data_IF_077912306939
#
_entry.id   IF_077912306939
#
_cell.length_a   1.000
_cell.length_b   1.000
_cell.length_c   1.000
_cell.angle_alpha   90.00
_cell.angle_beta   90.00
_cell.angle_gamma   90.00
#
_symmetry.space_group_name_H-M   'P 1'
#
loop_
_entity.id
_entity.type
_entity.pdbx_description
1 polymer ?
#
# COMPACT_ATOMS: atom_id res chain seq x y z
N UNK A 1 11.65 1.64 3.07
CA UNK A 1 11.34 3.09 2.40
C UNK A 1 10.86 3.66 3.86
N UNK A 2 11.03 5.12 3.74
CA UNK A 2 11.16 6.35 4.83
C UNK A 2 9.32 6.25 4.85
N UNK A 3 8.55 6.33 6.04
CA UNK A 3 7.02 6.20 6.24
C UNK A 3 6.76 7.92 6.68
N UNK A 4 5.90 8.01 5.63
CA UNK A 4 5.28 9.60 6.15
C UNK A 4 4.10 9.73 6.44
N UNK A 5 3.62 10.51 7.74
CA UNK A 5 2.13 10.62 7.81
C UNK A 5 2.12 11.89 7.68
N UNK A 6 0.94 12.32 6.70
CA UNK A 6 -0.13 13.52 6.41
C UNK A 6 -1.17 13.81 7.01
N UNK A 7 -1.82 14.76 7.26
CA UNK A 7 -3.02 14.60 7.77
C UNK A 7 -3.83 15.52 6.29
N UNK A 8 -4.44 14.37 5.52
CA UNK A 8 -4.49 14.54 4.15
C UNK A 8 -6.02 15.28 4.54
N UNK A 9 -6.64 15.56 3.62
CA UNK A 9 -8.36 15.49 2.86
C UNK A 9 -8.67 15.00 1.85
N UNK A 10 -10.00 14.41 2.08
CA UNK A 10 -10.83 14.05 0.42
C UNK A 10 -10.27 14.38 -0.71
N UNK A 11 -10.19 13.69 -1.44
CA UNK A 11 -9.04 13.63 -2.37
C UNK A 11 -7.94 13.66 -2.57
N UNK A 12 -7.16 13.89 -1.70
CA UNK A 12 -5.63 14.05 -1.84
C UNK A 12 -5.46 11.78 -1.31
N UNK A 13 -4.05 12.08 -1.25
CA UNK A 13 -3.45 11.17 -1.81
C UNK A 13 -1.83 11.13 -1.62
N UNK A 14 -1.31 10.30 -0.66
CA UNK A 14 0.39 10.15 -0.81
C UNK A 14 0.64 8.89 -0.56
N UNK A 15 2.02 8.45 -0.84
CA UNK A 15 2.75 7.15 -0.42
C UNK A 15 4.07 7.07 -1.19
N UNK A 16 4.35 5.93 -0.85
CA UNK A 16 5.70 5.28 -1.32
C UNK A 16 5.50 3.79 -1.41
N UNK A 17 5.54 3.45 -2.99
CA UNK A 17 5.53 2.25 -3.58
C UNK A 17 6.81 1.32 -3.88
N UNK A 18 6.62 0.10 -4.25
CA UNK A 18 7.34 -0.61 -4.99
C UNK A 18 6.32 -1.75 -6.09
N UNK A 19 6.61 -1.58 -7.49
CA UNK A 19 5.43 -1.92 -8.50
C UNK A 19 6.11 -3.41 -9.02
N UNK A 20 5.69 -4.21 -9.44
CA UNK A 20 6.09 -5.17 -10.44
C UNK A 20 4.67 -4.92 -11.40
N UNK A 21 5.12 -4.50 -12.75
CA UNK A 21 4.17 -4.78 -13.77
C UNK A 21 4.43 -5.65 -15.09
N UNK A 22 3.65 -5.91 -15.80
CA UNK A 22 3.90 -6.61 -17.13
C UNK A 22 4.00 -5.64 -18.01
N UNK A 23 4.81 -5.27 -19.18
CA UNK A 23 4.49 -4.63 -20.64
C UNK A 23 4.53 -4.99 -21.61
N UNK A 24 4.42 -6.35 -21.90
CA UNK A 24 4.62 -6.99 -22.78
C UNK A 24 2.60 -7.48 -23.52
N UNK A 25 2.10 -7.14 -22.63
CA UNK A 25 0.50 -7.55 -22.63
C UNK A 25 -0.44 -6.32 -23.49
N UNK A 26 -0.70 -5.80 -24.72
CA UNK A 26 -1.07 -4.87 -25.31
C UNK A 26 -1.94 -3.85 -24.97
N UNK A 27 -2.92 -4.90 -23.64
CA UNK A 27 -4.50 -4.68 -23.24
C UNK A 27 -4.80 -4.95 -21.96
N UNK A 28 -3.94 -5.33 -21.15
CA UNK A 28 -4.16 -5.95 -19.83
C UNK A 28 -2.77 -6.00 -19.26
N UNK A 29 -2.93 -4.69 -18.27
CA UNK A 29 -1.43 -4.72 -16.76
C UNK A 29 -2.09 -5.18 -16.11
N UNK A 30 -1.25 -6.45 -15.65
CA UNK A 30 -0.93 -6.94 -14.20
C UNK A 30 0.10 -6.69 -13.20
N UNK A 31 -0.64 -6.04 -12.36
CA UNK A 31 0.24 -4.98 -11.51
C UNK A 31 0.06 -5.63 -10.02
N UNK A 32 1.31 -5.83 -9.49
CA UNK A 32 1.64 -5.75 -7.81
C UNK A 32 2.05 -4.38 -7.30
N UNK A 33 1.89 -4.11 -6.53
CA UNK A 33 2.05 -2.91 -5.79
C UNK A 33 1.84 -3.33 -4.29
N UNK A 34 3.22 -2.73 -3.76
CA UNK A 34 3.50 -2.99 -2.32
C UNK A 34 4.29 -1.47 -1.58
N UNK A 35 3.65 -0.99 -0.73
CA UNK A 35 4.01 -0.28 0.05
C UNK A 35 3.74 1.00 1.21
N UNK A 36 3.26 2.03 1.48
CA UNK A 36 2.36 2.79 2.39
C UNK A 36 1.74 3.95 1.57
N UNK A 37 0.41 4.33 1.86
CA UNK A 37 -0.07 5.33 1.65
C UNK A 37 -1.01 6.00 2.97
N UNK A 38 -1.33 7.17 2.98
CA UNK A 38 -2.13 8.08 3.26
C UNK A 38 -3.19 8.21 2.26
N UNK A 39 -4.48 7.77 2.36
CA UNK A 39 -5.47 7.81 1.63
C UNK A 39 -7.21 8.05 1.85
N UNK A 40 -7.48 9.12 2.23
CA UNK A 40 -8.87 9.16 3.24
C UNK A 40 -10.11 8.29 2.53
N UNK A 41 -9.78 8.89 1.07
CA UNK A 41 -10.78 8.38 0.09
C UNK A 41 -10.54 6.52 0.69
N UNK A 42 -9.89 6.32 0.66
CA UNK A 42 -10.30 4.48 0.65
C UNK A 42 -9.95 4.19 2.39
N UNK A 43 -9.69 4.79 3.21
CA UNK A 43 -9.66 4.97 4.81
C UNK A 43 -10.55 5.17 5.65
N UNK A 44 -11.28 6.25 5.32
CA UNK A 44 -11.80 6.71 6.16
C UNK A 44 -11.25 7.68 7.47
N UNK A 45 -9.71 7.62 7.24
CA UNK A 45 -9.29 8.33 7.69
C UNK A 45 -7.94 9.12 7.33
N UNK A 46 -6.96 9.46 8.09
CA UNK A 46 -5.57 10.77 7.40
C UNK A 46 -4.62 9.73 8.26
N UNK A 47 -4.67 8.71 8.43
CA UNK A 47 -3.18 7.69 9.04
C UNK A 47 -3.18 6.91 8.10
N UNK A 48 -1.42 6.55 8.06
CA UNK A 48 -0.80 5.99 7.26
C UNK A 48 -1.02 4.09 7.19
N UNK A 49 -1.37 3.81 6.21
CA UNK A 49 -1.40 2.82 5.94
C UNK A 49 -0.87 1.82 5.15
N UNK A 50 -0.02 0.34 5.78
CA UNK A 50 0.46 -0.65 4.59
C UNK A 50 -0.04 -0.70 3.86
N UNK A 51 0.14 -0.72 2.47
CA UNK A 51 -0.64 -1.22 1.36
C UNK A 51 -0.54 -1.98 0.18
N UNK A 52 -1.33 -2.71 0.00
CA UNK A 52 -0.92 -3.77 -1.15
C UNK A 52 -1.96 -2.92 -2.42
N UNK A 53 -1.74 -3.42 -3.65
CA UNK A 53 -2.67 -3.85 -5.02
C UNK A 53 -2.31 -4.46 -6.06
N UNK A 54 -3.39 -5.58 -6.19
CA UNK A 54 -3.22 -6.67 -7.38
C UNK A 54 -3.95 -6.37 -7.87
N UNK A 55 -3.70 -5.94 -9.59
CA UNK A 55 -4.14 -5.72 -10.48
C UNK A 55 -4.36 -6.88 -11.65
N UNK A 56 -5.10 -7.44 -12.33
CA UNK A 56 -5.45 -8.25 -12.82
C UNK A 56 -6.41 -7.82 -14.80
N UNK A 57 -5.56 -7.07 -15.47
CA UNK A 57 -6.54 -6.73 -16.27
C UNK A 57 -7.49 -5.70 -15.81
N UNK A 58 -8.82 -5.60 -15.63
CA UNK A 58 -9.38 -4.51 -15.11
C UNK A 58 -9.78 -4.71 -13.70
N UNK A 59 -9.90 -5.92 -13.28
CA UNK A 59 -9.92 -6.22 -11.59
C UNK A 59 -8.85 -5.93 -10.64
N UNK A 60 -9.55 -4.87 -9.54
CA UNK A 60 -8.68 -4.45 -9.04
C UNK A 60 -8.58 -4.90 -7.36
N UNK A 61 -7.45 -5.21 -6.81
CA UNK A 61 -7.68 -5.87 -5.51
C UNK A 61 -6.96 -4.75 -4.20
N UNK A 62 -7.55 -3.92 -4.01
CA UNK A 62 -6.57 -3.47 -2.81
C UNK A 62 -6.90 -3.61 -1.39
N UNK A 63 -5.77 -3.84 -0.71
CA UNK A 63 -4.93 -5.08 0.41
C UNK A 63 -5.72 -6.19 0.08
N UNK A 64 -6.18 -6.25 1.35
CA UNK A 64 -6.78 -7.91 1.24
C UNK A 64 -8.51 -7.89 1.04
N UNK A 65 -9.27 -6.04 0.02
CA UNK A 65 -10.55 -6.45 0.38
C UNK A 65 -10.90 -7.26 -0.89
N UNK A 66 -10.37 -8.27 -1.23
CA UNK A 66 -10.94 -9.42 -2.27
C UNK A 66 -11.28 -10.89 -1.53
N UNK A 67 -11.69 -11.64 -1.92
CA UNK A 67 -11.71 -12.58 -1.84
C UNK A 67 -10.51 -13.62 -2.22
N UNK A 68 -10.02 -14.43 -1.42
CA UNK A 68 -8.65 -15.35 -1.66
C UNK A 68 -7.26 -14.68 -1.39
N UNK A 69 -7.17 -13.21 -1.23
CA UNK A 69 -5.93 -12.91 -0.88
C UNK A 69 -6.02 -13.16 1.10
N UNK A 70 -5.03 -14.23 1.30
CA UNK A 70 -4.70 -14.45 2.91
C UNK A 70 -3.69 -14.08 3.24
N UNK A 71 -3.75 -13.36 4.65
CA UNK A 71 -2.35 -13.46 5.56
C UNK A 71 -1.71 -14.44 5.72
N UNK A 72 -0.42 -14.61 5.75
CA UNK A 72 0.13 -16.05 6.32
C UNK A 72 0.00 -15.89 7.58
N UNK A 73 -0.17 -17.28 8.33
CA UNK A 73 -0.41 -17.62 9.75
C UNK A 73 0.83 -16.66 10.92
N UNK A 74 0.40 -15.86 11.67
CA UNK A 74 1.38 -15.20 12.16
C UNK A 74 1.90 -13.79 11.89
N UNK A 75 1.17 -13.47 10.86
CA UNK A 75 1.53 -12.24 10.36
C UNK A 75 0.93 -10.50 10.96
N UNK A 76 2.04 -10.42 11.53
CA UNK A 76 2.14 -9.08 12.60
C UNK A 76 1.12 -7.70 11.61
N UNK A 77 2.08 -7.86 10.36
CA UNK A 77 1.17 -6.44 9.66
C UNK A 77 0.84 -7.37 8.46
N UNK A 78 -0.29 -6.80 8.45
CA UNK A 78 -1.74 -7.38 6.85
C UNK A 78 -1.99 -5.80 6.14
N UNK A 79 -1.95 -5.97 5.32
CA UNK A 79 -2.68 -4.74 4.18
C UNK A 79 -3.92 -4.34 4.77
N UNK A 80 -3.53 -2.90 4.86
CA UNK A 80 -5.12 -2.08 4.96
C UNK A 80 -4.49 -1.03 6.54
N UNK A 81 -3.75 -2.02 6.94
CA UNK A 81 -3.37 -2.14 8.79
C UNK A 81 -2.63 -0.29 8.57
N UNK A 82 -3.09 0.44 9.69
CA UNK A 82 -2.44 1.42 10.01
C UNK A 82 -0.59 1.45 10.60
N UNK A 83 -0.04 1.96 10.08
CA UNK A 83 1.44 2.07 10.61
C UNK A 83 1.30 3.31 11.63
N UNK A 84 1.65 2.80 12.63
CA UNK A 84 1.99 3.78 13.93
C UNK A 84 3.28 3.46 14.45
N UNK A 85 4.82 4.03 14.98
CA UNK A 85 4.47 5.33 14.05
C UNK A 85 5.17 5.83 13.52
N UNK A 86 5.22 6.51 12.60
CA UNK A 86 5.70 7.25 11.23
C UNK A 86 6.92 8.32 11.01
N UNK A 87 7.65 8.50 10.93
CA UNK A 87 8.46 9.59 10.31
C UNK A 87 8.65 10.93 10.47
N UNK A 88 9.60 11.84 11.13
CA UNK A 88 8.93 13.05 10.83
C UNK A 88 10.21 13.77 9.60
N UNK A 89 9.56 15.03 9.27
CA UNK A 89 10.58 15.28 8.13
C UNK A 89 11.71 16.04 9.07
N UNK A 90 11.61 16.46 9.96
CA UNK A 90 13.54 17.10 11.07
C UNK A 90 13.55 16.19 12.07
N UNK A 91 13.05 15.05 11.99
CA UNK A 91 13.38 14.41 13.28
C UNK A 91 13.62 12.53 13.15
N UNK A 92 12.81 11.64 14.02
CA UNK A 92 12.92 10.71 14.20
C UNK A 92 12.70 9.55 12.88
N UNK A 93 13.57 9.14 11.83
CA UNK A 93 13.06 8.37 10.66
C UNK A 93 12.65 6.52 11.55
N UNK A 94 11.38 6.42 10.53
CA UNK A 94 10.50 5.45 10.77
C UNK A 94 10.87 4.74 9.38
N UNK A 95 11.23 3.24 9.12
CA UNK A 95 11.12 2.46 7.55
C UNK A 95 10.50 1.34 7.67
N UNK A 96 9.88 0.77 6.50
CA UNK A 96 9.23 -0.18 6.24
C UNK A 96 10.05 -0.95 5.06
N UNK A 97 10.54 -2.28 5.42
CA UNK A 97 11.06 -3.16 4.55
C UNK A 97 10.21 -3.79 3.78
N UNK A 98 10.29 -3.67 2.40
CA UNK A 98 9.19 -4.46 1.58
C UNK A 98 9.79 -4.98 0.96
N UNK A 99 9.34 -6.27 0.75
CA UNK A 99 9.94 -7.17 -0.46
C UNK A 99 8.54 -7.68 -0.92
N UNK A 100 8.96 -7.72 -2.56
CA UNK A 100 8.06 -8.58 -3.63
C UNK A 100 8.78 -9.56 -4.53
N UNK A 101 8.02 -10.54 -4.56
CA UNK A 101 8.78 -11.93 -5.17
C UNK A 101 7.45 -12.72 -6.31
N UNK A 102 8.20 -13.06 -7.33
CA UNK A 102 7.12 -14.49 -7.70
C UNK A 102 7.40 -15.94 -7.55
#
# INVERSE_FOLDING_TARGET
MDIYGFNLEHGQQTGGFIWIYNTDEASAVNKVIAGWNVEPESYNDSQTHFSTWFIEGSNVCPDMRCPGFESVFSSEIVPGMVISPVSTTSGKKQYITVRVSK
#
